data_IF_563498871952
#
_entry.id   IF_563498871952
#
_cell.length_a   1.000
_cell.length_b   1.000
_cell.length_c   1.000
_cell.angle_alpha   90.00
_cell.angle_beta   90.00
_cell.angle_gamma   90.00
#
_symmetry.space_group_name_H-M   'P 1'
#
loop_
_entity.id
_entity.type
_entity.pdbx_description
1 polymer ?
#
# COMPACT_ATOMS: atom_id res chain seq x y z
N UNK A 1 11.35 17.54 41.45
CA UNK A 1 12.53 18.68 41.45
C UNK A 1 11.77 19.55 42.07
N UNK A 2 12.95 20.43 42.81
CA UNK A 2 12.09 21.48 43.38
C UNK A 2 12.38 22.51 42.11
N UNK A 3 11.31 23.51 42.42
CA UNK A 3 10.93 24.60 41.35
C UNK A 3 11.94 25.16 40.78
N UNK A 4 12.86 25.72 41.57
CA UNK A 4 14.30 26.60 41.03
C UNK A 4 14.99 25.57 39.90
N UNK A 5 15.29 24.04 40.57
CA UNK A 5 15.48 23.24 39.54
C UNK A 5 14.85 22.95 38.38
N UNK A 6 13.77 22.92 38.00
CA UNK A 6 13.07 23.18 36.69
C UNK A 6 13.03 24.27 36.34
N UNK A 7 13.16 25.46 37.10
CA UNK A 7 13.03 26.90 35.95
C UNK A 7 14.78 26.94 35.48
N UNK A 8 16.03 26.55 36.24
CA UNK A 8 17.06 26.53 35.40
C UNK A 8 17.10 25.60 34.27
N UNK A 9 16.27 24.22 34.30
CA UNK A 9 16.59 23.47 33.33
C UNK A 9 15.54 24.21 31.94
N UNK A 10 14.64 25.10 32.39
CA UNK A 10 14.11 25.43 30.99
C UNK A 10 14.59 26.60 30.66
N UNK A 11 15.34 27.35 31.85
CA UNK A 11 16.16 28.63 30.86
C UNK A 11 17.13 28.28 30.40
N UNK A 12 18.23 27.06 30.55
CA UNK A 12 18.76 26.31 29.44
C UNK A 12 18.79 25.70 28.12
N UNK A 13 17.09 25.70 28.53
CA UNK A 13 16.04 24.71 27.18
C UNK A 13 15.59 25.86 26.72
N UNK A 14 15.67 26.90 26.63
CA UNK A 14 14.14 27.55 26.93
C UNK A 14 13.83 27.42 24.71
N UNK A 15 14.67 27.43 24.12
CA UNK A 15 14.80 27.66 22.66
C UNK A 15 13.82 26.37 22.30
N UNK A 16 14.20 25.32 22.75
CA UNK A 16 13.39 24.03 22.38
C UNK A 16 11.79 24.15 22.76
N UNK A 17 11.59 25.19 23.92
CA UNK A 17 10.28 25.22 24.21
C UNK A 17 9.34 26.48 23.51
N UNK A 18 10.13 26.95 22.85
CA UNK A 18 9.26 28.33 21.58
C UNK A 18 7.78 27.55 21.63
N UNK A 19 6.67 28.57 21.49
CA UNK A 19 5.66 28.21 21.00
C UNK A 19 6.43 28.80 19.44
N UNK A 20 5.88 27.85 18.15
CA UNK A 20 6.14 28.35 16.66
C UNK A 20 5.11 29.25 16.42
N UNK A 21 5.03 30.01 14.99
CA UNK A 21 3.96 30.39 14.73
C UNK A 21 2.81 29.80 14.43
N UNK A 22 1.54 30.10 14.67
CA UNK A 22 -0.10 29.37 14.97
C UNK A 22 -0.64 30.42 13.69
N UNK A 23 -1.12 29.87 12.93
CA UNK A 23 -2.12 30.44 12.35
C UNK A 23 -3.45 29.66 12.25
N UNK A 24 -4.79 30.41 12.44
CA UNK A 24 -6.27 30.09 12.25
C UNK A 24 -6.33 30.48 10.22
N UNK A 25 -7.21 29.02 10.35
CA UNK A 25 -7.29 29.09 8.61
C UNK A 25 -9.06 28.77 8.70
N UNK A 26 -9.89 29.98 7.41
CA UNK A 26 -10.81 28.98 7.32
C UNK A 26 -10.62 28.42 5.42
N UNK A 27 -11.06 27.81 5.46
CA UNK A 27 -11.46 26.83 3.90
C UNK A 27 -12.49 26.44 3.54
N UNK A 28 -13.00 25.68 2.28
CA UNK A 28 -13.75 25.93 1.43
C UNK A 28 -13.52 24.42 0.60
N UNK A 29 -13.94 23.53 0.11
CA UNK A 29 -13.80 22.57 -0.70
C UNK A 29 -14.83 22.65 -1.37
N UNK A 30 -14.59 22.43 -2.78
CA UNK A 30 -15.25 22.55 -4.12
C UNK A 30 -15.01 21.55 -4.50
N UNK A 31 -16.03 20.49 -4.42
CA UNK A 31 -15.85 19.17 -5.08
C UNK A 31 -16.87 18.62 -5.58
N UNK A 32 -17.55 18.00 -6.45
CA UNK A 32 -18.82 16.99 -6.23
C UNK A 32 -19.39 16.20 -5.31
N UNK A 33 -18.50 15.61 -4.17
CA UNK A 33 -18.94 15.57 -3.31
C UNK A 33 -19.39 16.55 -2.41
N UNK A 34 -18.61 17.68 -2.45
CA UNK A 34 -19.09 18.83 -1.43
C UNK A 34 -20.48 19.75 -2.16
N UNK A 35 -20.91 19.52 -3.01
CA UNK A 35 -22.12 20.37 -3.43
C UNK A 35 -23.23 18.63 -3.56
N UNK A 36 -22.53 17.76 -3.32
CA UNK A 36 -24.02 16.35 -3.62
C UNK A 36 -25.15 17.12 -2.30
N UNK A 37 -25.86 16.52 -2.45
CA UNK A 37 -27.18 16.47 -1.62
C UNK A 37 -28.18 15.91 -1.72
N UNK A 38 -27.89 14.04 -1.40
CA UNK A 38 -28.57 12.80 -1.63
C UNK A 38 -30.46 13.63 -1.05
N UNK A 39 -30.29 14.62 -0.46
CA UNK A 39 -31.90 14.92 -0.20
C UNK A 39 -32.70 15.44 -1.34
N UNK A 40 -32.33 15.75 -2.00
CA UNK A 40 -32.79 16.73 -3.12
C UNK A 40 -33.18 15.54 -4.39
N UNK A 41 -32.69 14.19 -4.18
CA UNK A 41 -33.13 13.19 -5.69
C UNK A 41 -34.21 12.70 -4.98
N UNK A 42 -34.73 12.55 -5.45
CA UNK A 42 -36.81 12.34 -5.45
C UNK A 42 -36.63 10.74 -5.63
N UNK A 43 -37.90 10.15 -5.18
CA UNK A 43 -37.66 8.85 -5.02
C UNK A 43 -38.36 7.92 -6.66
N UNK A 44 -38.74 9.25 -7.31
CA UNK A 44 -39.21 8.51 -8.63
C UNK A 44 -37.90 8.74 -10.04
N UNK A 45 -37.10 9.80 -9.41
CA UNK A 45 -35.41 9.59 -10.29
C UNK A 45 -34.57 8.33 -10.14
N UNK A 46 -35.07 7.94 -9.03
CA UNK A 46 -34.14 6.97 -8.59
C UNK A 46 -34.88 5.58 -9.22
N UNK A 47 -36.32 5.19 -9.13
CA UNK A 47 -36.92 4.77 -9.92
C UNK A 47 -36.82 4.73 -11.27
N UNK A 48 -36.78 5.83 -11.84
CA UNK A 48 -36.42 5.86 -13.66
C UNK A 48 -35.09 5.56 -13.48
N UNK A 49 -33.98 5.67 -12.94
CA UNK A 49 -32.84 5.22 -13.66
C UNK A 49 -32.46 4.00 -12.72
N UNK A 50 -33.25 3.46 -11.79
CA UNK A 50 -32.98 1.74 -11.86
C UNK A 50 -33.08 0.90 -12.81
N UNK A 51 -34.72 1.50 -13.37
CA UNK A 51 -35.84 1.10 -14.43
C UNK A 51 -34.84 1.47 -15.64
N UNK A 52 -33.98 2.27 -15.97
CA UNK A 52 -33.13 2.35 -17.56
C UNK A 52 -31.60 1.74 -17.16
N UNK A 53 -31.35 1.28 -16.09
CA UNK A 53 -30.07 0.65 -16.08
C UNK A 53 -30.59 -0.75 -15.74
N UNK A 54 -31.79 -1.64 -15.41
CA UNK A 54 -31.70 -2.47 -14.86
C UNK A 54 -31.18 -3.66 -15.49
N UNK A 55 -30.47 -3.85 -16.75
CA UNK A 55 -29.59 -4.55 -17.21
C UNK A 55 -28.17 -4.77 -15.96
N UNK A 56 -27.72 -3.92 -15.22
CA UNK A 56 -26.98 -3.99 -14.51
C UNK A 56 -27.21 -4.51 -13.06
N UNK A 57 -28.55 -4.42 -12.56
CA UNK A 57 -29.21 -5.22 -11.38
C UNK A 57 -29.57 -6.27 -11.57
N UNK A 58 -29.29 -6.62 -13.03
CA UNK A 58 -29.93 -8.44 -13.44
C UNK A 58 -29.07 -8.86 -13.44
N UNK A 59 -28.23 -10.09 -13.05
CA UNK A 59 -27.94 -11.21 -13.18
C UNK A 59 -28.72 -12.32 -14.09
N UNK A 60 -28.52 -12.18 -15.49
CA UNK A 60 -29.30 -12.95 -16.33
C UNK A 60 -28.64 -14.60 -16.21
N UNK A 61 -30.24 -15.20 -16.62
CA UNK A 61 -30.12 -16.35 -16.42
C UNK A 61 -29.08 -17.51 -17.34
N UNK A 62 -28.49 -18.69 -16.61
CA UNK A 62 -27.46 -19.23 -16.96
C UNK A 62 -27.91 -20.66 -17.31
N UNK A 63 -27.47 -20.66 -18.19
CA UNK A 63 -27.36 -22.39 -17.84
C UNK A 63 -26.10 -23.46 -17.99
N UNK A 64 -25.84 -24.32 -17.62
CA UNK A 64 -24.68 -25.12 -18.24
C UNK A 64 -24.92 -26.26 -19.28
N UNK A 65 -24.56 -25.60 -20.40
CA UNK A 65 -25.15 -26.63 -21.61
C UNK A 65 -23.99 -27.59 -22.58
N UNK A 66 -24.46 -28.85 -22.53
CA UNK A 66 -23.53 -30.16 -23.59
C UNK A 66 -24.38 -29.98 -24.56
N UNK A 67 -23.47 -30.09 -25.70
CA UNK A 67 -23.86 -30.31 -26.62
C UNK A 67 -22.87 -31.43 -27.76
N UNK A 68 -23.90 -32.03 -28.53
CA UNK A 68 -23.40 -33.15 -29.78
C UNK A 68 -23.44 -32.49 -31.27
N UNK A 69 -22.66 -32.24 -32.05
CA UNK A 69 -22.92 -32.04 -33.34
C UNK A 69 -23.16 -33.23 -34.46
N UNK A 70 -23.40 -33.51 -35.28
CA UNK A 70 -23.76 -34.45 -36.07
C UNK A 70 -23.79 -34.18 -37.83
N UNK A 71 -22.91 -35.20 -38.47
CA UNK A 71 -22.65 -35.07 -39.26
C UNK A 71 -23.74 -34.54 -40.76
N UNK A 72 -24.99 -35.46 -40.28
CA UNK A 72 -26.03 -34.97 -41.17
C UNK A 72 -27.08 -34.97 -40.38
N UNK A 73 -28.96 -34.60 -41.07
CA UNK A 73 -29.87 -34.89 -39.62
C UNK A 73 -30.54 -36.43 -39.60
N UNK A 74 -29.93 -36.81 -40.51
CA UNK A 74 -30.41 -38.31 -40.34
C UNK A 74 -29.80 -39.33 -39.16
N UNK A 75 -28.58 -39.06 -39.18
CA UNK A 75 -27.54 -39.66 -37.93
C UNK A 75 -28.23 -38.45 -36.54
N UNK A 76 -28.41 -37.38 -36.56
CA UNK A 76 -29.17 -36.69 -35.46
C UNK A 76 -30.53 -37.21 -34.94
N UNK A 77 -31.18 -37.35 -35.73
CA UNK A 77 -32.55 -38.01 -35.49
C UNK A 77 -32.57 -39.41 -35.15
N UNK A 78 -31.55 -40.21 -35.47
CA UNK A 78 -31.25 -42.02 -35.40
C UNK A 78 -30.75 -41.23 -33.57
N UNK A 79 -29.68 -40.59 -33.27
CA UNK A 79 -29.57 -40.42 -31.74
C UNK A 79 -30.56 -39.91 -31.29
N UNK A 80 -31.46 -38.99 -31.88
CA UNK A 80 -32.83 -38.47 -30.74
C UNK A 80 -33.55 -39.80 -30.47
N UNK A 81 -34.08 -40.86 -31.63
CA UNK A 81 -34.59 -41.70 -31.14
C UNK A 81 -34.32 -43.08 -30.49
N UNK A 82 -32.70 -43.08 -30.08
CA UNK A 82 -32.08 -44.16 -29.16
C UNK A 82 -32.46 -43.45 -28.03
N UNK A 83 -32.52 -42.26 -27.99
CA UNK A 83 -32.91 -41.58 -26.37
C UNK A 83 -33.90 -41.71 -25.88
N UNK A 84 -34.81 -41.66 -27.09
CA UNK A 84 -36.22 -42.09 -26.76
C UNK A 84 -36.50 -43.78 -26.31
N UNK A 85 -35.36 -44.41 -27.03
CA UNK A 85 -35.16 -45.81 -26.35
C UNK A 85 -34.87 -46.02 -25.61
N UNK A 86 -34.24 -45.19 -24.28
CA UNK A 86 -33.60 -45.47 -23.21
C UNK A 86 -32.01 -44.95 -23.04
N UNK A 87 -31.80 -44.97 -24.00
CA UNK A 87 -30.13 -44.83 -24.46
C UNK A 87 -29.70 -43.16 -23.47
N UNK A 88 -28.50 -43.36 -22.85
CA UNK A 88 -28.23 -41.89 -22.05
C UNK A 88 -27.67 -41.20 -23.13
N UNK A 89 -27.47 -39.99 -22.38
CA UNK A 89 -26.69 -39.08 -23.38
C UNK A 89 -25.41 -38.65 -23.19
N UNK A 90 -24.91 -39.27 -22.37
CA UNK A 90 -23.56 -39.90 -22.41
C UNK A 90 -22.64 -41.10 -23.16
N UNK A 91 -23.55 -41.68 -23.05
CA UNK A 91 -23.29 -42.75 -24.16
C UNK A 91 -23.34 -42.42 -25.56
N UNK A 92 -24.13 -41.15 -25.85
CA UNK A 92 -24.23 -40.88 -27.20
C UNK A 92 -22.86 -39.67 -27.52
N UNK A 93 -22.13 -39.23 -26.58
CA UNK A 93 -21.07 -38.16 -26.52
C UNK A 93 -19.73 -39.23 -26.43
N UNK A 94 -19.77 -40.49 -25.75
CA UNK A 94 -18.47 -41.18 -26.00
C UNK A 94 -18.74 -42.01 -27.90
N UNK A 95 -20.00 -42.15 -27.75
CA UNK A 95 -19.69 -43.32 -29.04
C UNK A 95 -19.66 -41.91 -30.71
N UNK A 96 -19.93 -40.89 -30.04
CA UNK A 96 -19.51 -39.54 -31.35
C UNK A 96 -17.81 -39.47 -31.09
N UNK A 97 -17.35 -40.51 -30.34
CA UNK A 97 -15.62 -40.15 -29.59
C UNK A 97 -15.24 -39.10 -29.07
N UNK A 98 -16.10 -38.50 -28.65
CA UNK A 98 -15.73 -37.61 -27.31
C UNK A 98 -16.15 -37.92 -26.25
N UNK A 99 -15.25 -36.74 -24.99
CA UNK A 99 -15.62 -37.28 -23.66
C UNK A 99 -17.12 -36.00 -23.06
N UNK A 100 -17.49 -35.97 -22.15
CA UNK A 100 -18.76 -35.13 -21.25
C UNK A 100 -17.42 -34.05 -21.59
N UNK A 101 -16.90 -33.70 -21.13
CA UNK A 101 -15.95 -32.10 -20.89
C UNK A 101 -15.58 -32.12 -22.44
N UNK A 102 -15.59 -32.43 -23.35
CA UNK A 102 -15.35 -31.72 -24.51
C UNK A 102 -16.50 -31.63 -25.41
N UNK A 103 -17.88 -32.13 -24.70
CA UNK A 103 -19.26 -31.71 -25.10
C UNK A 103 -19.96 -30.67 -24.58
N UNK A 104 -19.08 -30.39 -23.51
CA UNK A 104 -19.57 -29.16 -22.74
C UNK A 104 -19.37 -27.93 -22.83
N UNK A 105 -20.18 -27.16 -23.35
CA UNK A 105 -19.99 -25.37 -23.89
C UNK A 105 -19.70 -24.39 -22.99
N UNK A 106 -20.10 -24.81 -21.64
CA UNK A 106 -19.73 -24.51 -20.49
C UNK A 106 -21.60 -23.74 -19.77
N UNK A 107 -21.26 -22.90 -18.57
CA UNK A 107 -22.63 -22.32 -18.36
C UNK A 107 -22.39 -20.72 -18.76
N UNK A 108 -23.57 -20.66 -19.61
CA UNK A 108 -23.68 -19.75 -20.43
C UNK A 108 -24.91 -18.95 -20.12
N UNK A 109 -25.17 -17.40 -20.17
CA UNK A 109 -25.91 -16.95 -20.35
C UNK A 109 -26.65 -17.12 -21.81
N UNK A 110 -28.01 -16.64 -22.20
CA UNK A 110 -28.41 -16.77 -24.02
C UNK A 110 -27.88 -15.81 -24.71
N UNK A 111 -27.53 -14.87 -24.57
CA UNK A 111 -26.94 -13.80 -25.51
C UNK A 111 -25.41 -14.54 -25.52
N UNK A 112 -24.83 -15.25 -24.48
CA UNK A 112 -23.12 -15.55 -24.79
C UNK A 112 -23.55 -16.63 -25.82
N UNK A 113 -24.70 -17.73 -26.32
CA UNK A 113 -24.61 -18.21 -27.40
C UNK A 113 -24.67 -18.05 -28.40
N UNK A 114 -23.74 -18.38 -29.23
CA UNK A 114 -23.51 -17.42 -30.77
C UNK A 114 -24.74 -17.73 -31.74
N UNK A 115 -24.82 -19.01 -31.74
CA UNK A 115 -26.32 -19.64 -32.83
C UNK A 115 -27.77 -18.95 -32.18
N UNK A 116 -28.66 -18.35 -32.61
CA UNK A 116 -29.66 -17.63 -31.71
C UNK A 116 -30.75 -18.89 -32.14
N UNK A 117 -30.38 -20.02 -32.93
CA UNK A 117 -31.40 -21.16 -32.68
C UNK A 117 -30.97 -22.13 -31.84
N UNK A 118 -29.54 -22.06 -31.61
CA UNK A 118 -29.10 -23.40 -30.30
C UNK A 118 -29.70 -22.90 -29.03
N UNK A 119 -29.71 -21.11 -29.08
CA UNK A 119 -29.73 -20.59 -28.13
C UNK A 119 -31.36 -20.57 -27.53
N UNK A 120 -32.20 -20.53 -28.27
CA UNK A 120 -33.33 -20.84 -28.02
C UNK A 120 -33.76 -21.90 -27.52
N UNK A 121 -33.25 -23.19 -28.43
CA UNK A 121 -33.30 -24.58 -27.74
C UNK A 121 -32.66 -24.83 -26.88
N UNK A 122 -31.28 -24.33 -26.14
CA UNK A 122 -30.67 -24.47 -24.93
C UNK A 122 -31.83 -24.03 -23.69
N UNK A 123 -32.22 -22.68 -24.00
CA UNK A 123 -33.27 -21.81 -23.04
C UNK A 123 -34.96 -22.48 -22.73
N UNK A 124 -35.24 -23.19 -23.79
CA UNK A 124 -36.35 -23.49 -23.61
C UNK A 124 -36.01 -25.02 -22.62
N UNK A 125 -35.26 -25.62 -22.91
CA UNK A 125 -34.98 -26.72 -21.68
C UNK A 125 -35.33 -27.10 -20.46
N UNK A 126 -35.67 -27.60 -19.82
CA UNK A 126 -35.82 -28.42 -18.44
C UNK A 126 -34.76 -28.69 -17.84
N UNK A 127 -34.26 -29.16 -16.79
CA UNK A 127 -33.08 -29.50 -16.22
C UNK A 127 -32.77 -30.70 -16.46
N UNK A 128 -31.63 -31.02 -17.36
CA UNK A 128 -31.63 -32.53 -17.76
C UNK A 128 -32.27 -33.01 -18.75
N UNK A 129 -33.14 -32.52 -19.00
CA UNK A 129 -33.88 -32.11 -20.61
C UNK A 129 -32.79 -32.35 -21.78
N UNK A 130 -33.10 -32.80 -22.78
CA UNK A 130 -32.17 -32.92 -24.06
C UNK A 130 -33.12 -32.51 -25.26
N UNK A 131 -32.79 -31.24 -25.99
CA UNK A 131 -33.40 -30.72 -27.11
C UNK A 131 -33.87 -31.74 -28.23
N UNK A 132 -34.92 -31.33 -29.27
CA UNK A 132 -34.94 -31.94 -30.65
C UNK A 132 -33.66 -31.59 -31.28
N UNK A 133 -33.78 -32.06 -32.69
CA UNK A 133 -32.54 -31.75 -33.00
C UNK A 133 -32.51 -30.21 -34.04
N UNK A 134 -31.58 -29.40 -33.54
CA UNK A 134 -31.59 -28.14 -34.12
C UNK A 134 -30.41 -28.11 -35.15
N UNK A 135 -30.92 -27.46 -36.23
CA UNK A 135 -30.11 -27.15 -37.23
C UNK A 135 -28.93 -25.94 -36.75
N UNK A 136 -27.22 -26.50 -36.44
CA UNK A 136 -26.84 -25.19 -35.66
C UNK A 136 -25.78 -24.81 -37.00
N UNK A 137 -25.11 -23.99 -37.29
CA UNK A 137 -24.27 -23.36 -37.72
C UNK A 137 -23.31 -24.16 -38.27
N UNK A 138 -22.39 -25.41 -37.53
CA UNK A 138 -21.90 -26.41 -38.05
C UNK A 138 -22.55 -27.82 -38.11
N UNK A 139 -23.58 -27.87 -38.64
CA UNK A 139 -23.88 -29.15 -38.57
C UNK A 139 -25.94 -29.66 -37.47
N UNK A 140 -26.56 -30.25 -37.73
CA UNK A 140 -27.74 -30.34 -36.72
C UNK A 140 -26.78 -30.94 -35.46
N UNK A 141 -27.82 -30.49 -34.36
CA UNK A 141 -26.98 -30.54 -33.04
C UNK A 141 -28.44 -30.87 -31.80
N UNK A 142 -27.63 -31.95 -30.99
CA UNK A 142 -28.31 -32.22 -29.79
C UNK A 142 -28.36 -31.95 -28.84
N UNK A 143 -28.91 -30.86 -28.43
CA UNK A 143 -28.43 -30.27 -26.51
C UNK A 143 -28.46 -30.83 -25.48
N UNK A 144 -27.82 -31.11 -24.24
CA UNK A 144 -28.92 -31.33 -23.06
C UNK A 144 -28.18 -30.00 -21.99
N UNK A 145 -28.79 -29.34 -21.48
CA UNK A 145 -28.99 -28.69 -20.01
C UNK A 145 -28.90 -29.49 -18.88
N UNK A 146 -27.80 -29.28 -18.32
CA UNK A 146 -27.33 -30.08 -16.82
C UNK A 146 -27.85 -29.19 -15.71
N UNK A 147 -28.00 -27.98 -15.40
CA UNK A 147 -28.62 -26.95 -14.74
C UNK A 147 -28.45 -25.82 -14.94
N UNK A 148 -29.45 -25.15 -14.33
CA UNK A 148 -29.87 -23.99 -14.84
C UNK A 148 -29.85 -22.96 -13.60
N UNK A 149 -29.22 -21.80 -13.56
CA UNK A 149 -29.15 -20.97 -12.77
C UNK A 149 -30.15 -19.76 -12.93
N UNK A 150 -30.91 -19.36 -12.42
CA UNK A 150 -32.61 -18.82 -12.32
C UNK A 150 -32.06 -17.48 -12.75
N UNK A 151 -32.38 -16.61 -13.40
CA UNK A 151 -32.31 -14.98 -13.28
C UNK A 151 -32.38 -14.31 -11.59
N UNK A 152 -31.63 -12.95 -11.28
CA UNK A 152 -31.61 -13.03 -9.98
C UNK A 152 -31.59 -11.18 -10.60
N UNK A 153 -32.71 -10.42 -10.20
CA UNK A 153 -32.92 -9.17 -10.08
C UNK A 153 -31.98 -8.57 -8.65
N UNK A 154 -31.31 -7.53 -8.30
CA UNK A 154 -31.18 -6.63 -6.91
C UNK A 154 -32.57 -6.31 -6.90
N UNK A 155 -33.18 -5.84 -6.17
CA UNK A 155 -34.22 -5.17 -5.73
C UNK A 155 -34.08 -3.60 -5.73
N UNK A 156 -34.72 -2.53 -6.13
CA UNK A 156 -34.43 -1.16 -5.77
C UNK A 156 -34.78 -1.49 -4.51
N UNK A 157 -35.24 -1.53 -3.56
CA UNK A 157 -35.04 -1.53 -2.04
C UNK A 157 -34.00 -1.32 -1.56
N UNK A 158 -33.08 -2.41 -2.57
CA UNK A 158 -32.01 -2.98 -2.02
C UNK A 158 -30.71 -2.04 -2.29
N UNK A 159 -30.58 -1.44 -3.55
CA UNK A 159 -30.00 -0.23 -4.09
C UNK A 159 -30.67 1.16 -4.03
N UNK A 160 -31.43 1.43 -3.27
CA UNK A 160 -32.09 2.89 -3.34
C UNK A 160 -30.82 4.07 -2.43
N UNK A 161 -30.05 3.26 -1.48
CA UNK A 161 -29.36 4.15 -1.12
C UNK A 161 -28.52 4.66 -1.90
N UNK A 162 -27.88 3.40 -2.36
CA UNK A 162 -26.73 3.23 -3.54
C UNK A 162 -26.80 4.74 -4.98
N UNK A 163 -28.29 4.33 -5.43
CA UNK A 163 -28.57 4.80 -6.33
C UNK A 163 -28.67 6.34 -6.33
N UNK A 164 -29.14 6.74 -4.95
CA UNK A 164 -29.54 8.14 -4.57
C UNK A 164 -28.04 8.89 -4.36
N UNK A 165 -27.23 8.46 -3.55
CA UNK A 165 -25.49 8.80 -3.63
C UNK A 165 -24.92 9.15 -5.05
N UNK A 166 -25.40 8.26 -5.98
CA UNK A 166 -24.69 8.29 -7.34
C UNK A 166 -25.70 9.31 -8.16
N UNK A 167 -27.12 9.45 -8.54
CA UNK A 167 -27.70 10.10 -8.85
C UNK A 167 -27.47 11.58 -8.17
N UNK A 168 -27.02 11.89 -7.02
CA UNK A 168 -26.66 12.92 -6.28
C UNK A 168 -25.16 13.67 -6.45
N UNK A 169 -23.97 12.56 -6.55
CA UNK A 169 -23.07 12.91 -7.33
C UNK A 169 -22.77 13.49 -8.53
N UNK A 170 -23.96 13.28 -9.31
CA UNK A 170 -23.81 12.89 -11.37
C UNK A 170 -24.33 14.16 -10.97
N UNK A 171 -25.53 14.78 -10.22
CA UNK A 171 -26.32 16.23 -10.38
C UNK A 171 -25.23 17.15 -9.96
N UNK A 172 -24.18 16.66 -9.01
CA UNK A 172 -23.49 17.54 -8.42
C UNK A 172 -22.49 17.86 -9.17
N UNK A 173 -21.89 17.29 -9.89
CA UNK A 173 -20.44 16.96 -11.37
C UNK A 173 -21.06 18.07 -11.90
N UNK A 174 -21.86 18.34 -12.62
CA UNK A 174 -22.89 19.26 -13.29
C UNK A 174 -22.75 20.64 -12.79
N UNK A 175 -22.89 20.74 -11.80
CA UNK A 175 -22.50 22.00 -10.64
C UNK A 175 -21.08 22.86 -11.02
N UNK A 176 -20.27 21.62 -10.77
CA UNK A 176 -18.98 22.54 -10.36
C UNK A 176 -18.73 23.70 -10.75
N UNK A 177 -18.94 23.73 -12.00
CA UNK A 177 -18.18 24.97 -12.83
C UNK A 177 -19.10 26.15 -12.43
N UNK A 178 -20.34 25.69 -12.18
CA UNK A 178 -21.22 26.84 -11.73
C UNK A 178 -20.57 27.61 -10.82
N UNK A 179 -20.87 26.64 -9.75
CA UNK A 179 -20.50 26.93 -8.42
C UNK A 179 -18.71 27.51 -8.36
N UNK A 180 -18.05 27.35 -8.83
CA UNK A 180 -16.72 27.96 -9.12
C UNK A 180 -16.58 29.74 -9.62
N UNK A 181 -17.65 29.47 -11.19
CA UNK A 181 -17.82 30.72 -11.22
C UNK A 181 -18.43 31.56 -10.00
N UNK A 182 -19.71 31.71 -9.59
CA UNK A 182 -20.64 31.89 -8.36
C UNK A 182 -19.13 32.20 -7.64
N UNK A 183 -18.21 31.25 -7.14
CA UNK A 183 -17.27 31.88 -6.24
C UNK A 183 -16.69 33.02 -6.75
N UNK A 184 -15.99 32.78 -7.50
CA UNK A 184 -14.80 34.04 -8.70
C UNK A 184 -15.59 35.30 -8.40
N UNK A 185 -16.77 35.15 -8.99
CA UNK A 185 -18.01 36.27 -9.54
C UNK A 185 -18.40 37.18 -7.94
N UNK A 186 -18.47 36.31 -6.73
CA UNK A 186 -18.77 36.80 -6.12
C UNK A 186 -17.25 37.62 -4.84
N UNK A 187 -15.79 37.03 -4.97
CA UNK A 187 -14.82 37.35 -5.04
C UNK A 187 -14.54 38.54 -5.67
N UNK A 188 -14.58 38.40 -7.21
CA UNK A 188 -14.46 40.01 -8.13
C UNK A 188 -15.31 41.15 -7.45
N UNK A 189 -16.44 41.19 -6.81
CA UNK A 189 -17.02 42.14 -6.36
C UNK A 189 -16.92 42.69 -4.82
N UNK A 190 -15.84 41.97 -4.50
CA UNK A 190 -15.19 42.08 -2.83
C UNK A 190 -15.65 41.54 -1.17
N UNK A 191 -16.78 40.47 -2.24
CA UNK A 191 -16.68 39.60 -0.89
C UNK A 191 -15.43 38.88 -0.43
N UNK A 192 -15.76 38.53 0.61
CA UNK A 192 -14.47 37.49 1.65
C UNK A 192 -14.34 35.96 1.02
N UNK A 193 -13.85 35.39 1.40
CA UNK A 193 -13.56 34.30 0.84
C UNK A 193 -14.60 33.05 1.54
N UNK A 194 -15.10 33.41 2.59
CA UNK A 194 -16.42 32.85 3.38
C UNK A 194 -17.44 33.01 3.20
N UNK A 195 -17.38 34.32 2.36
CA UNK A 195 -18.79 35.14 1.64
C UNK A 195 -19.35 34.29 0.49
N UNK A 196 -18.42 34.36 -0.09
CA UNK A 196 -18.05 33.77 -1.92
C UNK A 196 -18.24 32.07 -1.73
N UNK A 197 -17.53 31.53 -0.99
CA UNK A 197 -18.07 30.23 -0.33
C UNK A 197 -19.65 29.92 -0.05
N UNK A 198 -19.73 30.88 0.97
CA UNK A 198 -21.61 30.55 1.19
C UNK A 198 -22.16 30.39 0.06
N UNK A 199 -22.11 31.85 -1.05
CA UNK A 199 -23.31 32.07 -2.15
C UNK A 199 -22.81 30.80 -3.53
N UNK A 200 -21.62 30.20 -3.26
CA UNK A 200 -21.32 28.76 -4.17
C UNK A 200 -21.75 27.49 -3.69
N UNK A 201 -22.62 27.96 -2.45
CA UNK A 201 -23.27 26.36 -1.82
C UNK A 201 -22.26 25.69 -0.94
N UNK A 202 -21.06 26.35 -1.00
CA UNK A 202 -20.30 25.49 -0.07
C UNK A 202 -20.33 25.66 1.36
N UNK A 203 -19.65 24.69 1.98
CA UNK A 203 -19.43 25.07 3.64
C UNK A 203 -17.99 25.73 3.61
N UNK A 204 -17.93 25.85 4.39
CA UNK A 204 -16.80 27.01 5.43
C UNK A 204 -16.50 26.00 6.71
N UNK A 205 -15.10 25.67 6.54
CA UNK A 205 -14.45 24.68 8.07
C UNK A 205 -13.35 25.75 8.55
N UNK A 206 -13.33 25.94 9.65
CA UNK A 206 -12.67 26.67 10.53
C UNK A 206 -11.17 25.81 11.18
N UNK A 207 -9.88 26.23 11.08
CA UNK A 207 -9.20 25.83 11.66
C UNK A 207 -8.72 26.79 13.07
N UNK A 208 -8.69 27.35 13.90
CA UNK A 208 -8.43 27.91 14.88
C UNK A 208 -6.52 28.65 15.07
N UNK A 209 -6.44 27.23 15.10
CA UNK A 209 -4.70 27.86 15.28
C UNK A 209 -4.02 26.35 14.61
N UNK A 210 -3.40 26.53 13.69
CA UNK A 210 -2.13 25.29 13.05
C UNK A 210 -0.99 25.70 13.04
N UNK A 211 0.16 25.15 13.06
CA UNK A 211 1.29 24.98 12.89
C UNK A 211 1.51 25.19 11.28
N UNK A 212 2.72 25.46 10.79
CA UNK A 212 3.43 25.25 9.56
C UNK A 212 3.79 23.03 9.43
N UNK A 213 3.35 22.54 10.54
CA UNK A 213 4.01 21.20 11.12
C UNK A 213 2.27 20.45 10.80
N UNK A 214 1.09 21.40 10.37
CA UNK A 214 -0.03 21.00 10.39
C UNK A 214 -0.61 20.03 11.85
N UNK A 215 0.31 20.94 12.87
CA UNK A 215 -0.29 20.65 14.48
C UNK A 215 -0.73 21.74 14.84
N UNK A 216 -1.65 21.66 16.34
CA UNK A 216 -2.85 22.37 16.90
C UNK A 216 -1.40 22.71 18.16
N UNK A 217 -2.38 23.76 19.00
CA UNK A 217 -1.30 24.13 19.89
C UNK A 217 -0.84 22.81 21.14
N UNK A 218 -1.56 21.98 21.41
CA UNK A 218 -1.46 20.97 22.14
C UNK A 218 -0.77 19.57 21.33
N UNK A 219 -0.34 19.56 20.32
CA UNK A 219 0.25 18.99 19.66
C UNK A 219 -0.30 18.13 18.51
N UNK A 220 -1.56 18.14 18.68
CA UNK A 220 -2.54 17.50 18.06
C UNK A 220 -2.23 17.57 16.25
N UNK A 221 -2.27 16.79 15.41
CA UNK A 221 -2.81 16.88 13.79
C UNK A 221 -3.95 17.13 13.32
N UNK A 222 -3.94 18.37 12.90
CA UNK A 222 -4.48 18.81 12.26
C UNK A 222 -5.50 17.81 11.57
N UNK A 223 -6.55 17.13 11.73
CA UNK A 223 -7.49 16.32 10.71
C UNK A 223 -7.92 17.08 9.54
N UNK A 224 -8.25 15.45 8.62
CA UNK A 224 -8.98 16.15 7.27
C UNK A 224 -9.10 17.77 6.50
N UNK A 225 -7.84 18.31 6.58
CA UNK A 225 -7.00 19.17 5.78
C UNK A 225 -7.27 18.45 4.69
N UNK A 226 -7.71 18.92 3.04
CA UNK A 226 -7.11 18.57 1.66
C UNK A 226 -5.87 19.39 1.52
N UNK A 227 -5.02 18.45 0.68
CA UNK A 227 -3.86 19.30 0.34
C UNK A 227 -3.12 20.42 1.50
N UNK A 228 -2.91 19.33 2.57
CA UNK A 228 -2.38 19.84 3.78
C UNK A 228 -1.28 20.40 3.82
N UNK A 229 -0.33 20.04 3.01
CA UNK A 229 0.78 20.55 2.65
C UNK A 229 0.87 22.02 1.57
N UNK A 230 0.24 21.73 0.54
CA UNK A 230 0.07 22.92 -0.04
C UNK A 230 -0.72 24.22 0.57
N UNK A 231 -1.42 23.91 1.41
CA UNK A 231 -2.92 25.15 2.30
C UNK A 231 -1.62 25.80 3.23
N UNK A 232 -1.05 24.71 3.88
CA UNK A 232 -0.31 25.02 4.58
C UNK A 232 1.10 25.75 4.57
N UNK A 233 1.51 25.57 3.71
CA UNK A 233 3.06 26.54 2.58
C UNK A 233 2.41 27.77 1.92
N UNK A 234 1.21 27.71 1.75
CA UNK A 234 0.31 29.12 0.68
C UNK A 234 0.06 30.19 2.33
N UNK A 235 -0.71 29.51 3.61
CA UNK A 235 -1.31 29.96 4.48
C UNK A 235 -0.21 30.67 5.25
N UNK A 236 1.07 29.84 5.35
CA UNK A 236 2.34 30.70 6.00
C UNK A 236 2.94 31.67 5.75
N UNK A 237 3.01 32.06 3.62
CA UNK A 237 3.25 32.94 3.31
C UNK A 237 2.58 34.15 2.86
N UNK A 238 1.26 33.80 3.32
CA UNK A 238 -0.05 35.16 3.20
C UNK A 238 -0.28 35.91 4.54
N UNK A 239 -0.31 37.15 4.45
CA UNK A 239 -1.16 38.06 5.89
C UNK A 239 -2.44 38.08 5.89
N UNK A 240 -3.57 38.22 6.96
CA UNK A 240 -4.40 38.10 6.98
C UNK A 240 -5.38 38.97 6.17
N UNK A 241 -5.89 38.71 5.71
CA UNK A 241 -7.10 39.58 4.35
C UNK A 241 -6.20 39.94 2.91
N UNK A 242 -5.19 39.08 2.69
CA UNK A 242 -5.10 38.74 1.46
C UNK A 242 -5.57 37.52 1.20
N UNK A 243 -5.75 37.53 -0.32
CA UNK A 243 -6.83 36.66 -1.50
C UNK A 243 -5.50 35.48 -1.95
N UNK A 244 -5.99 34.18 -1.62
CA UNK A 244 -5.47 33.42 -2.09
C UNK A 244 -5.47 33.11 -3.68
N UNK A 245 -4.75 32.62 -4.33
CA UNK A 245 -5.29 31.42 -5.47
C UNK A 245 -5.55 29.78 -4.97
N UNK A 246 -6.78 30.18 -5.63
CA UNK A 246 -6.96 28.05 -5.07
C UNK A 246 -6.02 27.27 -5.54
N UNK A 247 -6.46 26.08 -4.65
CA UNK A 247 -5.32 24.98 -4.94
C UNK A 247 -5.98 23.90 -5.38
N UNK A 248 -5.32 23.04 -6.23
CA UNK A 248 -6.74 22.05 -6.66
C UNK A 248 -6.25 20.81 -6.43
N UNK A 249 -7.47 20.36 -6.61
CA UNK A 249 -7.51 19.12 -5.34
C UNK A 249 -7.63 18.24 -6.52
N UNK A 250 -7.53 16.95 -6.71
CA UNK A 250 -8.18 15.77 -7.55
C UNK A 250 -9.41 15.79 -7.83
N UNK A 251 -9.81 14.90 -9.00
CA UNK A 251 -11.03 15.07 -10.14
C UNK A 251 -11.61 16.70 -9.69
N UNK A 252 -10.95 17.34 -10.56
CA UNK A 252 -11.22 18.74 -10.93
C UNK A 252 -11.46 19.83 -9.66
N UNK A 253 -11.42 19.53 -8.96
CA UNK A 253 -11.79 20.05 -7.08
C UNK A 253 -10.70 21.31 -7.27
N UNK A 254 -11.38 22.01 -6.17
CA UNK A 254 -10.69 22.97 -5.91
C UNK A 254 -10.71 23.56 -4.28
N UNK A 255 -9.71 24.32 -3.46
CA UNK A 255 -9.56 24.39 -2.10
C UNK A 255 -9.04 26.01 -1.87
N UNK A 256 -10.56 26.58 -1.29
CA UNK A 256 -9.84 27.84 -1.04
C UNK A 256 -9.97 27.98 0.68
N UNK A 257 -8.90 29.49 0.82
CA UNK A 257 -8.73 29.51 1.87
C UNK A 257 -8.55 30.69 2.30
N UNK A 258 -8.11 31.11 3.47
CA UNK A 258 -7.58 32.17 4.38
C UNK A 258 -7.65 32.02 5.57
N UNK A 259 -6.30 33.33 5.06
CA UNK A 259 -5.46 33.13 6.79
C UNK A 259 -6.51 34.51 7.66
N UNK A 260 -7.00 33.72 8.91
CA UNK A 260 -8.14 34.24 9.84
C UNK A 260 -7.21 34.79 10.86
N UNK A 261 -5.90 34.32 11.08
CA UNK A 261 -5.68 34.91 12.16
C UNK A 261 -3.66 35.05 12.29
N UNK A 262 -2.72 35.36 12.72
CA UNK A 262 -1.55 34.93 12.82
C UNK A 262 -1.26 35.09 14.57
N UNK A 263 -0.35 34.02 15.06
CA UNK A 263 -0.51 34.02 16.36
C UNK A 263 1.42 34.07 16.25
N UNK A 264 2.14 35.19 16.80
CA UNK A 264 3.46 34.82 16.10
C UNK A 264 4.57 34.18 17.09
N UNK A 265 5.40 33.48 16.57
CA UNK A 265 5.83 32.71 17.39
C UNK A 265 7.04 33.36 19.04
N UNK A 266 6.72 32.96 19.90
CA UNK A 266 6.80 33.25 21.38
C UNK A 266 7.68 32.49 22.06
N UNK A 267 8.50 33.20 23.21
CA UNK A 267 8.46 32.67 23.91
C UNK A 267 7.54 31.88 25.08
N UNK A 268 7.44 30.49 25.59
CA UNK A 268 6.72 30.36 26.60
C UNK A 268 7.02 30.97 27.78
N UNK A 269 6.67 30.17 28.86
CA UNK A 269 6.39 30.66 30.14
C UNK A 269 6.70 28.94 30.62
N UNK A 270 7.59 29.09 31.70
CA UNK A 270 7.61 27.66 31.98
C UNK A 270 6.72 27.37 32.60
N UNK A 271 5.41 28.06 32.89
CA UNK A 271 4.06 27.58 33.63
C UNK A 271 2.99 26.91 31.96
N UNK A 272 3.10 27.58 31.20
CA UNK A 272 2.47 27.19 29.81
C UNK A 272 2.92 25.90 29.63
N UNK A 273 4.44 25.33 29.72
CA UNK A 273 5.16 24.04 29.48
C UNK A 273 5.71 23.14 30.22
N UNK A 274 5.00 23.50 31.68
CA UNK A 274 5.39 22.55 33.12
C UNK A 274 5.49 21.44 33.08
N UNK A 275 4.48 20.44 32.37
CA UNK A 275 4.48 19.16 32.36
C UNK A 275 5.59 18.75 31.20
N UNK A 276 5.48 19.01 29.93
CA UNK A 276 6.86 18.90 29.48
C UNK A 276 7.84 19.09 29.52
N UNK A 277 8.61 20.01 30.27
CA UNK A 277 9.84 20.66 30.62
C UNK A 277 9.96 19.65 32.11
N UNK A 278 8.80 18.54 32.78
CA UNK A 278 9.30 18.20 33.74
C UNK A 278 9.18 16.75 32.88
N UNK A 279 8.82 16.18 32.39
CA UNK A 279 8.88 14.89 31.55
C UNK A 279 10.17 14.88 30.96
N UNK A 280 10.79 16.30 30.40
CA UNK A 280 12.03 16.09 29.52
C UNK A 280 13.51 16.15 30.73
N UNK A 281 12.96 16.90 32.11
CA UNK A 281 13.61 17.14 32.68
C UNK A 281 14.17 15.66 33.22
N UNK A 282 12.51 14.70 33.97
CA UNK A 282 12.86 13.89 34.45
C UNK A 282 13.47 12.58 33.47
N UNK A 283 13.36 12.75 32.16
CA UNK A 283 14.44 11.89 30.90
C UNK A 283 15.47 12.05 30.93
N UNK A 284 15.97 13.54 31.45
CA UNK A 284 17.37 13.86 31.39
C UNK A 284 18.42 13.41 32.43
N UNK A 285 17.45 13.75 33.67
CA UNK A 285 18.05 13.48 34.74
C UNK A 285 18.17 11.66 34.89
N UNK A 286 17.22 11.12 34.60
CA UNK A 286 17.04 9.40 34.78
C UNK A 286 18.55 9.06 34.01
N UNK A 287 18.59 9.38 32.42
CA UNK A 287 19.97 9.12 31.86
C UNK A 287 20.96 9.52 32.39
N UNK A 288 21.27 10.98 33.43
CA UNK A 288 22.32 11.11 33.93
C UNK A 288 22.74 10.21 35.49
N UNK A 289 21.41 9.74 36.27
CA UNK A 289 21.59 9.26 37.30
C UNK A 289 22.14 7.35 36.74
N UNK A 290 21.52 7.00 35.87
CA UNK A 290 21.82 5.95 34.97
C UNK A 290 23.48 5.37 34.58
N UNK A 291 23.70 7.14 33.89
CA UNK A 291 25.61 6.42 33.72
C UNK A 291 26.39 6.91 34.96
N UNK A 292 25.98 7.14 35.93
CA UNK A 292 26.94 7.72 37.25
C UNK A 292 26.75 5.93 37.72
N UNK A 293 25.63 5.88 37.64
CA UNK A 293 25.43 4.34 38.40
C UNK A 293 26.48 3.08 37.44
N UNK A 294 26.30 3.25 36.46
CA UNK A 294 26.82 2.59 35.51
C UNK A 294 28.57 2.64 35.72
N UNK A 295 28.91 4.14 35.49
CA UNK A 295 30.47 4.38 35.95
C UNK A 295 30.85 3.99 37.04
N UNK A 296 30.31 3.84 38.09
CA UNK A 296 30.04 3.36 39.47
C UNK A 296 30.42 1.91 39.39
N UNK A 297 29.62 1.21 38.71
CA UNK A 297 29.65 -0.45 38.64
C UNK A 297 31.07 -0.74 37.31
N UNK A 298 31.49 0.01 36.66
CA UNK A 298 32.75 -0.22 35.98
C UNK A 298 33.91 -0.11 36.68
N UNK A 299 33.88 0.76 37.79
CA UNK A 299 34.83 0.94 38.94
C UNK A 299 34.78 -0.06 39.95
N UNK A 300 33.75 -1.01 39.99
CA UNK A 300 33.62 -2.19 40.99
C UNK A 300 34.33 -3.08 40.06
N UNK A 301 34.24 -2.97 38.84
CA UNK A 301 34.47 -4.21 37.67
C UNK A 301 36.01 -4.49 37.67
N UNK A 302 36.54 -2.81 37.51
CA UNK A 302 37.95 -2.64 37.51
C UNK A 302 39.00 -2.87 38.89
N UNK A 303 37.94 -2.80 39.72
CA UNK A 303 39.13 -2.71 40.96
C UNK A 303 38.64 -4.51 41.31
N UNK A 304 38.62 -5.35 40.17
CA UNK A 304 38.40 -7.15 40.63
C UNK A 304 37.30 -7.13 40.78
N UNK A 305 36.18 -6.98 41.12
CA UNK A 305 34.84 -7.60 41.29
C UNK A 305 34.16 -8.59 40.04
N UNK A 306 33.49 -9.33 40.33
CA UNK A 306 32.95 -10.32 38.98
C UNK A 306 31.65 -9.30 38.76
N UNK A 307 31.77 -9.79 37.20
CA UNK A 307 30.28 -9.36 36.45
C UNK A 307 28.78 -9.88 37.10
N UNK A 308 29.17 -11.19 37.34
CA UNK A 308 28.28 -12.19 38.56
C UNK A 308 27.71 -11.35 40.01
N UNK A 309 28.77 -10.96 40.49
CA UNK A 309 28.70 -10.48 41.82
C UNK A 309 27.80 -9.21 41.80
N UNK A 310 28.36 -8.12 40.61
CA UNK A 310 27.78 -6.91 39.95
C UNK A 310 26.51 -7.19 39.95
N UNK A 311 25.77 -7.54 39.11
CA UNK A 311 24.65 -8.02 38.47
C UNK A 311 24.07 -8.43 39.88
N UNK A 312 23.68 -9.86 40.45
CA UNK A 312 23.38 -10.15 41.48
C UNK A 312 23.35 -9.16 42.82
N UNK A 313 24.26 -7.62 43.07
CA UNK A 313 24.31 -6.74 43.82
C UNK A 313 23.53 -5.66 43.28
N UNK A 314 23.10 -5.93 41.62
CA UNK A 314 22.24 -4.87 41.58
C UNK A 314 20.87 -5.34 41.20
N UNK A 315 20.47 -6.77 41.16
CA UNK A 315 19.27 -7.20 41.11
C UNK A 315 18.89 -7.80 39.37
N UNK A 316 20.04 -7.49 38.57
CA UNK A 316 20.42 -8.29 37.38
C UNK A 316 20.74 -9.28 37.14
N UNK A 317 20.41 -9.94 35.66
CA UNK A 317 21.24 -11.38 35.50
C UNK A 317 22.03 -10.90 34.04
N UNK A 318 23.52 -10.90 33.53
CA UNK A 318 24.40 -11.14 32.93
C UNK A 318 24.09 -11.65 31.68
N UNK A 319 24.58 -11.01 30.60
CA UNK A 319 23.92 -11.64 29.02
C UNK A 319 25.53 -12.36 28.35
N UNK A 320 25.24 -12.73 27.31
CA UNK A 320 26.68 -12.98 26.81
C UNK A 320 26.41 -13.19 24.94
N UNK A 321 27.17 -11.98 24.74
CA UNK A 321 26.84 -11.75 23.19
C UNK A 321 28.57 -12.76 22.63
N UNK A 322 27.36 -13.56 21.64
CA UNK A 322 28.59 -14.58 21.07
C UNK A 322 28.92 -13.91 19.51
N UNK A 323 30.06 -14.40 19.05
CA UNK A 323 30.15 -14.04 17.66
C UNK A 323 30.04 -12.42 17.31
N UNK A 324 29.80 -11.55 17.63
CA UNK A 324 29.44 -10.22 17.09
C UNK A 324 30.42 -9.93 16.35
N UNK A 325 29.56 -9.15 15.47
CA UNK A 325 30.63 -8.18 14.62
C UNK A 325 30.16 -7.15 14.38
N UNK A 326 31.12 -5.97 13.70
CA UNK A 326 30.81 -4.60 14.17
C UNK A 326 29.43 -4.40 12.77
N UNK A 327 28.84 -4.98 12.23
CA UNK A 327 27.33 -5.10 11.52
C UNK A 327 26.68 -6.21 12.50
N UNK A 328 26.83 -7.24 12.79
CA UNK A 328 26.15 -8.10 13.21
C UNK A 328 25.65 -8.35 14.72
N UNK A 329 26.73 -7.08 15.95
CA UNK A 329 26.39 -7.02 17.15
C UNK A 329 25.35 -5.88 17.57
N UNK A 330 25.32 -5.46 16.86
CA UNK A 330 24.02 -4.05 17.07
C UNK A 330 22.56 -4.29 17.42
N UNK A 331 22.32 -5.67 16.57
CA UNK A 331 20.77 -5.95 17.32
C UNK A 331 20.83 -6.39 18.57
N UNK A 332 22.42 -7.04 19.57
CA UNK A 332 22.15 -7.43 20.72
C UNK A 332 22.63 -6.00 21.58
N UNK A 333 23.63 -5.01 21.00
CA UNK A 333 24.47 -4.55 21.90
C UNK A 333 23.99 -3.06 21.45
N UNK A 334 23.30 -2.78 20.18
CA UNK A 334 23.33 -1.04 19.94
C UNK A 334 24.77 -0.79 19.34
N UNK A 335 24.58 0.41 18.20
CA UNK A 335 25.46 0.67 17.95
C UNK A 335 26.56 1.63 18.97
N UNK A 336 26.48 2.15 20.00
CA UNK A 336 27.26 2.71 21.08
C UNK A 336 27.85 1.25 21.60
N UNK A 337 26.88 0.28 21.82
CA UNK A 337 27.87 -1.27 22.81
C UNK A 337 28.56 -2.01 21.94
N UNK A 338 28.01 -2.03 20.39
CA UNK A 338 29.58 -2.39 19.99
C UNK A 338 30.68 -1.50 19.58
N UNK A 339 30.25 -0.24 19.02
CA UNK A 339 31.49 0.68 19.60
C UNK A 339 32.07 0.23 20.84
N UNK A 340 31.72 0.23 21.67
CA UNK A 340 32.36 -0.03 23.13
C UNK A 340 33.17 -0.69 23.02
N UNK A 341 32.60 -2.03 22.78
CA UNK A 341 33.09 -3.70 22.52
C UNK A 341 34.51 -3.94 21.96
N UNK A 342 34.38 -2.79 20.42
CA UNK A 342 35.68 -2.58 19.79
C UNK A 342 36.57 -1.56 20.35
N UNK A 343 36.35 -0.97 21.45
CA UNK A 343 37.03 0.15 21.97
C UNK A 343 38.61 -0.51 22.52
N UNK A 344 39.01 -1.56 22.39
CA UNK A 344 40.15 -1.97 23.06
C UNK A 344 40.19 -3.71 23.04
N UNK A 345 40.88 -4.40 23.17
CA UNK A 345 41.24 -5.76 23.45
C UNK A 345 40.90 -6.51 24.19
N UNK A 346 41.02 -8.29 23.92
CA UNK A 346 40.42 -9.10 25.21
C UNK A 346 40.70 -8.19 26.65
N UNK A 347 39.52 -8.28 27.82
CA UNK A 347 40.00 -7.65 29.14
C UNK A 347 39.14 -6.30 29.06
N UNK A 348 38.52 -5.90 28.58
CA UNK A 348 38.46 -4.46 27.86
C UNK A 348 37.59 -4.28 28.42
N UNK A 349 36.52 -3.42 28.99
CA UNK A 349 35.34 -2.82 30.36
C UNK A 349 35.25 -1.45 30.02
N UNK A 350 33.67 -1.56 29.32
CA UNK A 350 33.37 -0.74 29.05
C UNK A 350 32.13 -0.25 29.36
N UNK A 351 31.47 0.94 29.09
CA UNK A 351 29.83 1.07 29.39
C UNK A 351 29.94 1.63 27.84
N UNK A 352 28.17 1.45 27.51
CA UNK A 352 27.60 2.33 26.39
C UNK A 352 25.92 2.34 26.82
N UNK A 353 25.63 3.37 25.96
CA UNK A 353 23.94 3.22 26.10
C UNK A 353 23.73 2.42 24.97
N UNK A 354 22.56 1.33 25.85
CA UNK A 354 21.99 0.07 24.97
C UNK A 354 21.43 0.31 23.79
N UNK A 355 20.79 -0.02 22.71
CA UNK A 355 20.05 -0.31 21.55
C UNK A 355 18.74 0.53 21.98
N UNK A 356 18.18 0.41 22.98
CA UNK A 356 16.48 1.09 23.31
C UNK A 356 16.81 2.48 23.80
N UNK A 357 18.04 2.84 23.73
CA UNK A 357 18.13 4.33 23.92
C UNK A 357 18.19 4.87 25.12
N UNK A 358 17.15 4.00 26.12
CA UNK A 358 17.36 4.32 27.88
C UNK A 358 17.88 3.53 28.80
N UNK A 359 18.68 2.40 28.14
CA UNK A 359 19.45 1.59 29.11
C UNK A 359 20.74 1.93 29.11
N UNK A 360 21.75 1.38 29.78
CA UNK A 360 23.44 1.13 29.77
C UNK A 360 24.13 0.17 30.17
N UNK A 361 24.57 0.25 29.58
CA UNK A 361 25.39 -1.29 29.42
C UNK A 361 26.58 -1.89 30.10
N UNK A 362 27.14 -2.28 30.90
CA UNK A 362 28.41 -2.66 31.52
C UNK A 362 29.17 -3.41 30.69
N UNK A 363 30.00 -3.91 29.83
CA UNK A 363 30.34 -5.17 29.38
C UNK A 363 32.18 -4.78 29.42
N UNK A 364 32.17 -6.36 29.59
CA UNK A 364 33.23 -7.43 29.66
C UNK A 364 34.02 -7.77 27.96
N UNK A 365 35.15 -7.22 27.54
CA UNK A 365 35.34 -8.30 26.16
C UNK A 365 36.17 -9.31 26.69
N UNK A 366 35.22 -10.80 26.60
CA UNK A 366 36.28 -11.47 27.30
C UNK A 366 37.11 -12.59 26.02
N UNK A 367 36.58 -12.30 24.66
CA UNK A 367 37.79 -13.14 23.78
C UNK A 367 37.34 -11.69 22.22
N UNK A 368 38.36 -11.88 21.45
CA UNK A 368 39.15 -11.24 20.42
C UNK A 368 39.04 -12.21 19.54
N UNK A 369 38.36 -12.60 18.52
CA UNK A 369 38.88 -13.34 17.67
C UNK A 369 39.52 -11.98 15.73
N UNK A 370 40.61 -12.96 15.45
CA UNK A 370 40.65 -12.27 14.28
C UNK A 370 39.59 -12.51 13.15
N UNK A 371 39.49 -11.76 12.43
CA UNK A 371 38.62 -11.91 11.41
C UNK A 371 39.90 -13.28 10.46
N UNK A 372 38.86 -14.06 10.55
CA UNK A 372 39.01 -15.14 9.23
C UNK A 372 39.92 -14.65 7.76
N UNK A 373 41.08 -15.04 7.92
CA UNK A 373 41.89 -14.52 6.59
C UNK A 373 41.21 -15.31 5.24
N UNK A 374 40.58 -14.70 4.73
CA UNK A 374 39.96 -15.30 3.38
C UNK A 374 40.50 -15.88 2.55
N UNK A 375 41.97 -15.33 2.50
CA UNK A 375 42.66 -16.06 1.91
C UNK A 375 43.59 -17.22 2.26
N UNK A 376 44.21 -16.84 3.30
CA UNK A 376 44.98 -18.10 4.45
C UNK A 376 44.61 -19.28 4.58
N UNK A 377 42.96 -19.21 4.56
CA UNK A 377 42.24 -20.80 5.10
C UNK A 377 41.55 -21.17 3.67
N UNK A 378 41.81 -20.79 2.43
CA UNK A 378 41.74 -21.41 1.27
C UNK A 378 42.28 -23.10 0.83
N UNK A 379 41.94 -24.31 1.09
CA UNK A 379 42.10 -25.12 0.48
C UNK A 379 43.21 -25.10 -0.75
N UNK A 380 44.14 -25.91 -1.16
CA UNK A 380 44.27 -25.74 -2.46
C UNK A 380 43.79 -26.04 -3.58
N UNK A 381 42.82 -26.78 -3.72
CA UNK A 381 41.73 -26.81 -4.53
C UNK A 381 40.44 -25.39 -4.35
N UNK A 382 40.19 -24.79 -3.27
CA UNK A 382 39.94 -23.65 -3.84
C UNK A 382 40.32 -22.74 -4.09
N UNK A 383 41.52 -22.70 -4.23
CA UNK A 383 42.74 -21.76 -4.44
C UNK A 383 42.50 -22.07 -6.26
N UNK A 384 43.01 -23.17 -6.58
CA UNK A 384 43.02 -23.59 -7.77
C UNK A 384 41.47 -23.65 -8.63
N UNK A 385 40.52 -23.27 -8.17
CA UNK A 385 39.20 -23.38 -8.84
C UNK A 385 38.95 -21.67 -8.86
N UNK A 386 39.30 -20.96 -8.04
CA UNK A 386 39.98 -19.51 -7.93
C UNK A 386 40.55 -19.06 -8.85
N UNK A 387 41.34 -19.25 -9.09
CA UNK A 387 42.66 -19.30 -10.32
C UNK A 387 42.14 -20.02 -11.66
N UNK A 388 41.53 -20.49 -11.63
CA UNK A 388 40.99 -20.90 -12.77
C UNK A 388 39.84 -20.33 -13.58
N UNK A 389 38.81 -19.73 -12.91
CA UNK A 389 38.13 -18.69 -12.67
C UNK A 389 38.27 -17.08 -13.28
N UNK A 390 39.29 -16.72 -12.47
CA UNK A 390 39.88 -15.81 -13.09
C UNK A 390 40.66 -16.12 -14.40
N UNK A 391 41.43 -17.28 -14.43
CA UNK A 391 41.89 -17.65 -16.28
C UNK A 391 40.68 -17.50 -16.73
N UNK A 392 39.82 -17.98 -16.93
CA UNK A 392 38.91 -18.29 -17.50
C UNK A 392 38.00 -16.70 -17.76
N UNK A 393 38.30 -16.20 -16.72
CA UNK A 393 37.11 -14.99 -16.99
C UNK A 393 38.25 -13.83 -17.78
N UNK A 394 39.41 -13.72 -17.58
CA UNK A 394 40.49 -12.96 -17.90
C UNK A 394 41.08 -13.50 -19.70
N UNK A 395 40.77 -15.09 -20.32
CA UNK A 395 40.65 -15.50 -21.83
C UNK A 395 39.73 -15.44 -22.54
N UNK A 396 38.07 -15.13 -21.39
CA UNK A 396 37.26 -14.63 -22.07
C UNK A 396 37.11 -13.27 -22.25
N UNK A 397 37.40 -12.30 -21.85
CA UNK A 397 37.73 -10.98 -21.77
C UNK A 397 38.43 -10.60 -22.93
N UNK A 398 39.72 -11.29 -23.16
CA UNK A 398 41.23 -11.25 -24.02
C UNK A 398 40.15 -11.91 -25.11
N UNK A 399 39.36 -13.00 -25.57
CA UNK A 399 39.24 -13.50 -26.47
C UNK A 399 37.83 -12.06 -27.13
N UNK A 400 36.76 -11.63 -26.00
CA UNK A 400 35.59 -11.11 -26.43
C UNK A 400 36.68 -9.56 -27.12
N UNK A 401 37.36 -8.98 -26.40
CA UNK A 401 38.28 -7.83 -27.09
C UNK A 401 38.95 -8.09 -28.31
N UNK A 402 39.62 -9.35 -28.27
CA UNK A 402 39.92 -9.49 -30.23
C UNK A 402 38.93 -10.04 -31.27
N UNK A 403 37.54 -10.34 -30.60
CA UNK A 403 36.13 -10.31 -31.58
C UNK A 403 35.90 -8.73 -31.76
N UNK A 404 35.96 -8.04 -30.90
CA UNK A 404 35.14 -6.60 -31.13
C UNK A 404 36.53 -5.88 -32.30
N UNK A 405 37.96 -6.27 -31.94
CA UNK A 405 39.09 -5.69 -32.51
C UNK A 405 39.31 -6.12 -33.96
N UNK A 406 38.69 -7.21 -33.87
CA UNK A 406 39.03 -8.42 -35.46
C UNK A 406 37.42 -8.31 -36.36
N UNK A 407 37.94 -8.81 -37.51
CA UNK A 407 36.73 -8.95 -37.92
C UNK A 407 36.65 -10.48 -38.63
N UNK A 408 35.44 -11.04 -37.63
CA UNK A 408 35.86 -12.76 -37.26
C UNK A 408 34.51 -12.63 -38.79
N UNK A 409 35.23 -13.45 -40.19
CA UNK A 409 34.39 -14.43 -41.21
C UNK A 409 34.53 -15.86 -40.92
N UNK A 410 33.64 -16.40 -40.43
CA UNK A 410 33.33 -17.93 -39.77
C UNK A 410 32.85 -18.30 -41.68
N UNK A 411 33.12 -19.56 -41.25
CA UNK A 411 33.41 -20.37 -42.62
C UNK A 411 32.12 -21.44 -42.47
N UNK A 412 31.07 -21.53 -42.12
CA UNK A 412 29.86 -22.30 -42.01
C UNK A 412 30.18 -23.84 -42.10
N UNK A 413 30.21 -24.10 -43.57
CA UNK A 413 30.76 -25.24 -44.09
C UNK A 413 31.77 -25.95 -43.77
N UNK A 414 33.08 -25.39 -43.50
CA UNK A 414 34.40 -25.73 -43.22
C UNK A 414 34.34 -26.45 -41.69
N UNK A 415 33.12 -25.61 -40.55
CA UNK A 415 32.94 -25.93 -39.68
C UNK A 415 32.46 -27.18 -39.48
N UNK A 416 31.69 -27.43 -40.31
CA UNK A 416 30.10 -28.97 -40.01
C UNK A 416 31.31 -29.72 -40.96
N UNK A 417 31.90 -29.46 -41.86
CA UNK A 417 33.24 -30.60 -42.45
C UNK A 417 34.10 -31.37 -40.95
N UNK A 418 34.84 -30.29 -40.82
CA UNK A 418 35.33 -30.63 -39.40
C UNK A 418 34.77 -31.22 -38.27
N UNK A 419 33.49 -31.12 -37.70
CA UNK A 419 32.77 -31.81 -36.91
C UNK A 419 32.64 -32.88 -37.21
N UNK A 420 32.50 -33.60 -38.48
CA UNK A 420 31.66 -34.32 -39.04
C UNK A 420 32.94 -35.47 -39.06
N UNK A 421 34.12 -34.79 -38.79
CA UNK A 421 35.71 -35.87 -38.89
C UNK A 421 35.93 -35.98 -37.66
N UNK A 422 35.40 -35.19 -36.67
CA UNK A 422 35.93 -35.31 -35.31
C UNK A 422 34.85 -36.71 -34.34
N UNK A 423 33.37 -37.11 -35.14
CA UNK A 423 32.92 -38.27 -34.67
C UNK A 423 33.31 -39.27 -35.49
#
# INVERSE_FOLDING_TARGET
PAADVLQTYFAANASAYRAPEYRGLAYATLTAGALSDPTSITDEAIAADYEQNAAQFTTPERRRIEQIVYPDRAAADAAKASLAAGKLFEQLIIESGRTVDDSLLGNLSKAEVPDPALADAAFALQPRAVSDVVDGAFGPVLMRVTEIQPEVKRPLEEVREELRRELALAAAADGVQQAYDAFEDARAGGSTMEEAALRAGLAVKTIPDVSLAGQTPDGTPVADLPASTEVLAGAFQTEVGFENPPIGLPDNGYLFYDVTKIDPARERTLDEVREQVLADWKRTEAARLLAERTNALKRRREAGETLDAIAASEGLTKDVANAITRITGTAQLGQAGVTAAYSGPSGTIATATAGDATSRLLLDVTDVSAPMDPVADLGPAEVEQLSTMIRTDFLQSYINLLQDDYDIVQYPAAIQAAQTLLR
#
